data_IF_536155688496
#
_entry.id   IF_536155688496
#
_cell.length_a   1.000
_cell.length_b   1.000
_cell.length_c   1.000
_cell.angle_alpha   90.00
_cell.angle_beta   90.00
_cell.angle_gamma   90.00
#
_symmetry.space_group_name_H-M   'P 1'
#
loop_
_entity.id
_entity.type
_entity.pdbx_description
1 polymer ?
#
# COMPACT_ATOMS: atom_id res chain seq x y z
N UNK A 1 -28.85 27.19 6.46
CA UNK A 1 -28.16 27.55 7.75
C UNK A 1 -28.03 26.49 8.68
N UNK A 2 -28.92 25.45 8.92
CA UNK A 2 -28.96 24.47 9.99
C UNK A 2 -28.44 23.14 9.12
N UNK A 3 -27.47 22.77 10.12
CA UNK A 3 -27.12 21.02 9.81
C UNK A 3 -26.28 20.53 11.05
N UNK A 4 -26.26 19.65 11.07
CA UNK A 4 -25.56 18.40 12.22
C UNK A 4 -23.85 19.00 12.13
N UNK A 5 -23.03 19.15 10.92
CA UNK A 5 -21.66 19.42 10.54
C UNK A 5 -21.63 21.13 10.88
N UNK A 6 -23.00 21.86 11.01
CA UNK A 6 -22.40 23.53 10.86
C UNK A 6 -22.15 23.44 12.47
N UNK A 7 -23.34 22.91 13.57
CA UNK A 7 -23.34 23.23 14.85
C UNK A 7 -22.12 22.30 15.37
N UNK A 8 -21.69 20.85 14.89
CA UNK A 8 -20.49 20.57 15.25
C UNK A 8 -18.88 21.19 15.10
N UNK A 9 -18.62 22.00 13.63
CA UNK A 9 -18.03 23.08 13.50
C UNK A 9 -17.81 24.44 14.26
N UNK A 10 -19.10 25.01 14.79
CA UNK A 10 -18.98 25.52 15.89
C UNK A 10 -18.42 25.40 17.19
N UNK A 11 -19.19 24.04 17.65
CA UNK A 11 -18.53 23.15 19.18
C UNK A 11 -17.39 23.17 19.00
N UNK A 12 -16.41 22.65 17.80
CA UNK A 12 -14.92 22.92 17.57
C UNK A 12 -14.24 23.93 17.36
N UNK A 13 -14.72 25.16 17.26
CA UNK A 13 -14.46 26.43 16.69
C UNK A 13 -13.28 26.06 15.53
N UNK A 14 -14.28 25.80 14.60
CA UNK A 14 -13.76 25.55 13.35
C UNK A 14 -14.41 26.38 11.86
N UNK A 15 -13.68 27.43 11.76
CA UNK A 15 -14.23 28.50 10.57
C UNK A 15 -14.83 27.57 9.56
N UNK A 16 -16.19 28.60 9.47
CA UNK A 16 -17.59 27.86 8.43
C UNK A 16 -16.98 28.90 7.47
N UNK A 17 -17.08 28.36 6.36
CA UNK A 17 -16.52 29.58 4.78
C UNK A 17 -17.54 28.74 3.61
N UNK A 18 -18.06 29.71 2.73
CA UNK A 18 -18.95 29.67 2.05
C UNK A 18 -18.37 29.47 0.53
N UNK A 19 -18.67 28.64 -0.40
CA UNK A 19 -18.04 28.40 -2.04
C UNK A 19 -17.24 29.38 -2.17
N UNK A 20 -17.28 30.19 -1.92
CA UNK A 20 -16.45 31.51 -2.75
C UNK A 20 -14.68 31.51 -2.51
N UNK A 21 -14.82 31.58 -1.28
CA UNK A 21 -13.32 31.04 -0.50
C UNK A 21 -12.46 29.98 -1.55
N UNK A 22 -13.39 28.43 -1.54
CA UNK A 22 -13.08 27.61 -1.64
C UNK A 22 -12.60 27.45 -3.42
N UNK A 23 -13.33 28.78 -4.27
CA UNK A 23 -13.15 28.97 -5.21
C UNK A 23 -11.83 29.66 -5.18
N UNK A 24 -12.08 30.67 -4.68
CA UNK A 24 -10.60 31.48 -4.74
C UNK A 24 -9.32 30.74 -4.44
N UNK A 25 -9.23 30.36 -3.40
CA UNK A 25 -8.07 29.48 -3.23
C UNK A 25 -7.53 27.97 -4.57
N UNK A 26 -9.07 27.59 -5.33
CA UNK A 26 -8.49 26.45 -6.50
C UNK A 26 -8.23 28.02 -7.56
N UNK A 27 -7.93 28.99 -7.43
CA UNK A 27 -7.68 30.15 -8.37
C UNK A 27 -6.41 30.56 -7.40
N UNK A 28 -5.80 30.43 -7.12
CA UNK A 28 -4.35 30.51 -6.16
C UNK A 28 -4.61 31.94 -5.16
N UNK A 29 -5.84 32.66 -5.85
CA UNK A 29 -5.83 33.99 -4.32
C UNK A 29 -5.82 33.46 -3.52
N UNK A 30 -5.19 33.64 -2.81
CA UNK A 30 -5.07 33.33 -0.89
C UNK A 30 -6.12 34.40 -0.39
N UNK A 31 -6.86 34.00 -0.30
CA UNK A 31 -8.37 34.30 0.61
C UNK A 31 -8.11 34.15 1.83
N UNK A 32 -7.73 35.51 2.88
CA UNK A 32 -8.21 35.29 3.98
C UNK A 32 -9.57 34.81 4.62
N UNK A 33 -9.37 33.57 4.86
CA UNK A 33 -10.92 33.25 6.01
C UNK A 33 -11.43 34.23 6.79
N UNK A 34 -10.99 34.94 7.42
CA UNK A 34 -11.56 35.84 8.11
C UNK A 34 -12.51 36.96 7.16
N UNK A 35 -12.63 37.10 6.18
CA UNK A 35 -13.23 38.47 5.55
C UNK A 35 -14.91 37.83 5.21
N UNK A 36 -15.73 38.98 5.52
CA UNK A 36 -16.77 38.83 5.69
C UNK A 36 -17.94 38.28 4.82
N UNK A 37 -17.22 38.06 3.18
CA UNK A 37 -17.77 37.70 2.33
C UNK A 37 -17.18 36.45 2.09
N UNK A 38 -16.77 35.50 2.95
CA UNK A 38 -16.05 34.09 3.26
C UNK A 38 -17.36 33.55 3.97
N UNK A 39 -17.94 34.22 5.29
CA UNK A 39 -18.70 33.96 6.19
C UNK A 39 -19.92 33.02 5.91
N UNK A 40 -20.36 32.01 6.20
CA UNK A 40 -21.86 31.44 6.35
C UNK A 40 -22.96 32.46 6.50
N UNK A 41 -23.64 32.73 5.47
CA UNK A 41 -24.54 34.01 5.21
C UNK A 41 -24.64 34.98 4.20
N UNK A 42 -23.49 35.50 4.66
CA UNK A 42 -23.03 36.05 3.26
C UNK A 42 -23.79 35.87 1.46
N UNK A 43 -24.15 36.91 0.71
CA UNK A 43 -24.71 36.90 -0.13
C UNK A 43 -23.14 36.34 -1.27
N UNK A 44 -23.55 34.72 -2.11
CA UNK A 44 -22.77 34.23 -2.92
C UNK A 44 -23.64 34.11 -3.91
N UNK A 45 -22.34 33.87 -5.03
CA UNK A 45 -23.12 34.29 -6.31
C UNK A 45 -23.56 32.39 -6.62
N UNK A 46 -24.32 32.43 -7.69
CA UNK A 46 -25.25 31.34 -8.66
C UNK A 46 -23.69 30.25 -8.97
N UNK A 47 -23.85 29.12 -7.90
CA UNK A 47 -22.90 27.89 -7.85
C UNK A 47 -23.17 27.53 -9.27
N UNK A 48 -24.45 27.82 -10.33
CA UNK A 48 -24.94 27.75 -11.71
C UNK A 48 -24.30 28.53 -12.87
N UNK A 49 -23.45 29.13 -13.06
CA UNK A 49 -22.42 29.77 -13.38
C UNK A 49 -22.35 29.35 -14.98
N UNK A 50 -23.03 29.88 -16.24
CA UNK A 50 -22.65 29.32 -17.74
C UNK A 50 -21.03 29.37 -17.68
N UNK A 51 -20.61 28.26 -18.40
CA UNK A 51 -19.06 28.59 -19.29
C UNK A 51 -18.82 29.66 -19.70
N UNK A 52 -19.95 30.36 -20.63
CA UNK A 52 -19.18 31.70 -21.01
C UNK A 52 -19.10 33.08 -20.27
N UNK A 53 -20.02 32.82 -18.82
CA UNK A 53 -19.94 33.47 -18.32
C UNK A 53 -18.93 33.59 -17.16
N UNK A 54 -18.29 32.58 -16.65
CA UNK A 54 -17.27 32.25 -16.68
C UNK A 54 -16.46 32.76 -17.04
N UNK A 55 -15.69 32.20 -18.34
CA UNK A 55 -14.68 32.75 -19.46
C UNK A 55 -14.61 34.16 -19.39
N UNK A 56 -15.54 35.29 -18.94
CA UNK A 56 -15.66 36.12 -19.03
C UNK A 56 -15.23 36.91 -17.26
N UNK A 57 -15.09 36.50 -16.23
CA UNK A 57 -14.73 36.29 -14.95
C UNK A 57 -12.76 36.65 -15.35
N UNK A 58 -12.00 36.05 -15.44
CA UNK A 58 -10.83 36.05 -15.84
C UNK A 58 -9.69 35.75 -16.65
N UNK A 59 -8.75 36.04 -16.94
CA UNK A 59 -7.95 34.67 -18.06
C UNK A 59 -7.60 33.87 -17.61
N UNK A 60 -7.36 33.41 -16.86
CA UNK A 60 -7.31 32.30 -16.01
C UNK A 60 -8.66 31.52 -16.35
N UNK A 61 -9.86 31.54 -16.13
CA UNK A 61 -10.99 31.01 -16.14
C UNK A 61 -11.02 30.53 -17.25
N UNK A 62 -10.63 31.53 -18.17
CA UNK A 62 -10.80 31.28 -20.01
C UNK A 62 -10.00 30.60 -20.50
N UNK A 63 -8.63 30.31 -19.66
CA UNK A 63 -7.57 29.47 -20.00
C UNK A 63 -7.91 27.97 -19.73
N UNK A 64 -8.41 27.64 -18.23
CA UNK A 64 -8.73 26.34 -18.02
C UNK A 64 -10.32 25.67 -18.88
N UNK A 65 -11.30 27.03 -19.13
CA UNK A 65 -12.09 26.77 -20.08
C UNK A 65 -11.55 26.34 -21.98
N UNK A 66 -10.28 26.72 -22.22
CA UNK A 66 -9.96 26.25 -23.17
C UNK A 66 -10.54 24.54 -24.23
N UNK A 67 -10.28 23.62 -23.14
CA UNK A 67 -10.66 22.62 -23.62
C UNK A 67 -12.33 22.66 -23.81
N UNK A 68 -12.99 23.34 -23.70
CA UNK A 68 -14.75 23.30 -24.22
C UNK A 68 -14.89 24.18 -25.15
N UNK A 69 -13.69 24.99 -25.81
CA UNK A 69 -13.93 25.14 -26.89
C UNK A 69 -13.20 24.88 -27.82
N UNK A 70 -11.96 24.03 -27.50
CA UNK A 70 -11.36 23.11 -28.26
C UNK A 70 -12.27 22.05 -29.12
N UNK A 71 -12.62 22.23 -30.07
CA UNK A 71 -13.30 20.60 -31.00
C UNK A 71 -12.11 19.84 -30.92
N UNK A 72 -11.77 19.11 -29.66
CA UNK A 72 -10.92 17.84 -30.20
C UNK A 72 -10.85 17.27 -31.51
N UNK A 73 -9.73 17.44 -32.04
CA UNK A 73 -10.29 16.52 -33.32
C UNK A 73 -10.11 15.07 -32.81
N UNK A 74 -11.02 14.70 -33.50
CA UNK A 74 -11.15 13.36 -33.08
C UNK A 74 -10.29 12.28 -34.21
N UNK A 75 -8.92 12.83 -33.78
CA UNK A 75 -8.23 12.22 -34.50
C UNK A 75 -8.55 10.35 -34.75
N UNK A 76 -9.02 9.48 -35.84
CA UNK A 76 -9.12 8.33 -35.73
C UNK A 76 -8.45 7.26 -34.86
N UNK A 77 -7.14 7.60 -34.85
CA UNK A 77 -6.24 6.66 -33.59
C UNK A 77 -6.06 7.19 -32.47
N UNK A 78 -6.48 7.81 -31.61
CA UNK A 78 -7.25 8.06 -30.48
C UNK A 78 -8.25 7.58 -30.17
N UNK A 79 -8.92 7.54 -31.27
CA UNK A 79 -10.58 6.68 -30.79
C UNK A 79 -10.13 5.33 -30.60
N UNK A 80 -9.60 4.61 -31.54
CA UNK A 80 -8.75 3.41 -31.82
C UNK A 80 -7.99 2.90 -30.56
N UNK A 81 -6.94 4.02 -30.18
CA UNK A 81 -6.77 3.96 -28.89
C UNK A 81 -7.53 3.83 -27.82
N UNK A 82 -8.01 4.83 -27.50
CA UNK A 82 -9.36 4.74 -26.42
C UNK A 82 -10.25 3.27 -26.37
N UNK A 83 -10.42 2.79 -27.81
CA UNK A 83 -11.36 1.14 -27.51
C UNK A 83 -10.45 0.42 -27.55
N UNK A 84 -8.84 0.48 -28.00
CA UNK A 84 -8.34 -0.75 -27.51
C UNK A 84 -8.21 -0.77 -26.10
N UNK A 85 -7.85 0.56 -25.56
CA UNK A 85 -7.40 0.85 -23.85
C UNK A 85 -8.64 0.21 -23.38
N UNK A 86 -10.05 0.32 -23.86
CA UNK A 86 -11.37 -0.09 -23.27
C UNK A 86 -11.33 -1.25 -23.21
N UNK A 87 -11.00 -2.24 -24.50
CA UNK A 87 -10.90 -3.49 -25.02
C UNK A 87 -9.83 -4.16 -23.51
N UNK A 88 -8.81 -3.77 -23.33
CA UNK A 88 -7.83 -4.13 -23.06
C UNK A 88 -7.90 -4.36 -21.08
N UNK A 89 -8.75 -2.94 -20.87
CA UNK A 89 -9.31 -2.84 -19.64
C UNK A 89 -10.55 -3.80 -19.22
N UNK A 90 -11.35 -4.14 -20.21
CA UNK A 90 -12.39 -5.13 -20.29
C UNK A 90 -11.98 -6.37 -20.04
N UNK A 91 -10.55 -7.04 -20.45
CA UNK A 91 -9.51 -8.01 -20.61
C UNK A 91 -9.85 -8.59 -19.25
N UNK A 92 -9.94 -9.72 -19.11
CA UNK A 92 -10.23 -10.30 -17.48
C UNK A 92 -9.26 -10.23 -16.75
N UNK A 93 -8.03 -9.59 -16.60
CA UNK A 93 -7.20 -9.84 -15.79
C UNK A 93 -7.26 -8.49 -15.22
N UNK A 94 -8.13 -6.93 -15.58
CA UNK A 94 -8.08 -5.70 -15.29
C UNK A 94 -9.00 -5.76 -14.27
N UNK A 95 -10.24 -5.79 -14.70
CA UNK A 95 -11.19 -5.63 -13.70
C UNK A 95 -11.83 -6.93 -13.43
N UNK A 96 -11.73 -7.94 -12.86
CA UNK A 96 -11.67 -9.37 -12.34
C UNK A 96 -13.52 -9.31 -11.81
N UNK A 97 -13.75 -8.50 -11.11
CA UNK A 97 -15.22 -8.35 -10.56
C UNK A 97 -16.38 -8.32 -11.36
N UNK A 98 -15.99 -7.50 -12.86
CA UNK A 98 -16.89 -7.39 -13.64
C UNK A 98 -17.71 -8.70 -13.98
N UNK A 99 -16.91 -9.26 -14.19
CA UNK A 99 -17.44 -11.00 -14.90
C UNK A 99 -18.16 -11.65 -13.87
N UNK A 100 -18.18 -11.18 -12.96
CA UNK A 100 -18.81 -12.05 -12.01
C UNK A 100 -20.57 -11.27 -11.23
N UNK A 101 -20.41 -9.86 -12.16
CA UNK A 101 -21.89 -9.12 -10.93
C UNK A 101 -22.67 -10.09 -12.26
N UNK A 102 -22.42 -10.36 -13.02
CA UNK A 102 -23.52 -10.80 -14.05
C UNK A 102 -24.05 -12.08 -13.64
N UNK A 103 -23.53 -12.92 -13.08
CA UNK A 103 -23.98 -14.30 -12.30
C UNK A 103 -25.14 -14.35 -11.57
N UNK A 104 -26.22 -15.35 -12.01
CA UNK A 104 -27.15 -14.91 -11.50
C UNK A 104 -26.78 -16.22 -10.15
N UNK A 105 -27.37 -15.11 -9.28
CA UNK A 105 -27.50 -15.70 -7.63
C UNK A 105 -28.94 -16.35 -7.24
N UNK A 106 -29.19 -17.44 -6.41
CA UNK A 106 -30.15 -18.08 -6.34
C UNK A 106 -31.37 -17.49 -5.36
N UNK A 107 -32.51 -17.75 -5.27
CA UNK A 107 -33.44 -16.99 -4.32
C UNK A 107 -33.12 -17.37 -2.98
N UNK A 108 -33.36 -16.61 -1.75
CA UNK A 108 -33.01 -17.19 -0.33
C UNK A 108 -33.93 -18.38 -0.11
N UNK A 109 -35.48 -18.92 -0.86
CA UNK A 109 -36.31 -19.55 -1.14
C UNK A 109 -35.38 -20.96 -1.34
N UNK A 110 -35.05 -20.92 -2.41
CA UNK A 110 -34.29 -22.06 -3.12
C UNK A 110 -32.91 -22.53 -2.31
N UNK A 111 -32.32 -21.45 -1.30
CA UNK A 111 -31.10 -21.91 -0.43
C UNK A 111 -32.16 -22.59 0.71
N UNK A 112 -33.31 -22.36 0.95
CA UNK A 112 -33.76 -22.63 2.75
C UNK A 112 -34.16 -24.49 2.01
N UNK A 113 -34.81 -24.48 1.27
CA UNK A 113 -34.99 -25.67 0.76
C UNK A 113 -34.24 -26.69 0.05
N UNK A 114 -33.33 -26.51 -0.75
CA UNK A 114 -32.03 -26.92 -0.72
C UNK A 114 -31.43 -27.52 0.21
N UNK A 115 -31.27 -26.72 1.64
CA UNK A 115 -30.76 -26.73 2.66
C UNK A 115 -31.63 -27.74 3.04
N UNK A 116 -32.89 -27.57 3.75
CA UNK A 116 -33.29 -28.86 4.44
C UNK A 116 -33.83 -30.03 3.88
N UNK A 117 -33.39 -30.48 2.42
CA UNK A 117 -33.15 -31.62 1.73
C UNK A 117 -31.88 -32.52 2.26
N UNK A 118 -30.85 -31.01 2.44
CA UNK A 118 -29.50 -31.69 2.78
C UNK A 118 -29.35 -31.89 4.38
N UNK A 119 -30.09 -31.49 5.06
CA UNK A 119 -29.91 -31.90 6.83
C UNK A 119 -29.47 -33.40 7.28
N UNK A 120 -29.23 -33.98 6.19
CA UNK A 120 -29.27 -35.55 6.61
C UNK A 120 -27.52 -35.88 6.48
N UNK A 121 -26.93 -34.73 6.54
CA UNK A 121 -25.51 -34.90 6.48
C UNK A 121 -24.75 -35.05 7.37
N UNK A 122 -24.10 -35.52 8.01
CA UNK A 122 -23.29 -35.59 9.09
C UNK A 122 -21.59 -35.17 8.96
N UNK A 123 -21.55 -34.49 7.93
CA UNK A 123 -20.19 -33.96 7.65
C UNK A 123 -19.97 -32.93 8.18
N UNK A 124 -19.29 -31.96 8.69
CA UNK A 124 -18.65 -30.90 8.77
C UNK A 124 -18.96 -29.69 7.89
N UNK A 125 -19.76 -29.01 7.40
CA UNK A 125 -19.74 -27.96 6.03
C UNK A 125 -18.68 -27.44 6.11
N UNK A 126 -18.33 -27.40 4.79
CA UNK A 126 -17.42 -26.51 4.53
C UNK A 126 -17.15 -25.20 4.85
N UNK A 127 -16.40 -23.92 5.25
CA UNK A 127 -16.37 -22.38 5.31
C UNK A 127 -15.53 -21.90 4.29
N UNK A 128 -16.28 -20.88 3.83
CA UNK A 128 -15.45 -20.38 2.70
C UNK A 128 -15.67 -18.59 3.48
N UNK A 129 -13.91 -18.35 2.87
CA UNK A 129 -13.91 -16.67 3.02
C UNK A 129 -13.90 -16.30 1.17
N UNK A 130 -14.24 -14.93 1.73
CA UNK A 130 -14.20 -14.47 0.00
C UNK A 130 -13.18 -12.51 0.03
N UNK A 131 -12.20 -12.89 -0.75
CA UNK A 131 -11.22 -11.73 -0.63
C UNK A 131 -11.40 -11.28 -1.77
N UNK A 132 -10.98 -9.72 -2.02
CA UNK A 132 -10.88 -8.93 -3.43
C UNK A 132 -12.45 -9.08 -3.93
N UNK A 133 -13.48 -9.21 -3.52
CA UNK A 133 -14.54 -8.82 -4.50
C UNK A 133 -15.15 -7.35 -3.66
N UNK A 134 -16.08 -6.99 -4.72
CA UNK A 134 -17.15 -6.20 -4.45
C UNK A 134 -18.14 -6.89 -3.69
N UNK A 135 -18.55 -5.50 -2.61
CA UNK A 135 -20.11 -6.20 -2.01
C UNK A 135 -20.93 -6.57 -2.25
N UNK A 136 -21.72 -6.21 -3.59
CA UNK A 136 -22.72 -6.86 -4.41
C UNK A 136 -22.17 -8.14 -4.97
N UNK A 137 -21.41 -8.56 -5.45
CA UNK A 137 -20.29 -9.55 -6.15
C UNK A 137 -20.61 -10.44 -5.18
N UNK A 138 -19.94 -10.48 -3.77
CA UNK A 138 -19.36 -11.25 -2.80
C UNK A 138 -20.67 -11.82 -2.36
N UNK A 139 -22.11 -10.96 -2.22
CA UNK A 139 -22.84 -10.96 -1.70
C UNK A 139 -23.75 -12.64 -2.48
N UNK A 140 -23.91 -12.59 -3.91
CA UNK A 140 -23.82 -13.24 -4.69
C UNK A 140 -23.46 -14.81 -4.38
N UNK A 141 -22.09 -14.57 -5.10
CA UNK A 141 -21.57 -15.28 -4.31
C UNK A 141 -21.18 -16.29 -3.15
N UNK A 142 -21.65 -15.52 -2.23
CA UNK A 142 -22.10 -16.30 -0.68
C UNK A 142 -23.60 -16.85 -0.72
N UNK A 143 -24.44 -15.82 -1.72
CA UNK A 143 -25.48 -17.00 -2.02
C UNK A 143 -25.55 -18.62 -2.83
N UNK A 144 -24.34 -18.30 -3.01
CA UNK A 144 -24.46 -19.68 -4.18
C UNK A 144 -23.40 -20.70 -3.46
N UNK A 145 -22.66 -20.14 -2.53
CA UNK A 145 -22.18 -20.98 -1.33
C UNK A 145 -23.22 -21.44 -0.20
N UNK A 146 -23.96 -20.98 0.09
CA UNK A 146 -25.28 -21.23 1.02
C UNK A 146 -25.93 -22.31 0.40
N UNK A 147 -26.48 -21.61 -1.12
CA UNK A 147 -27.03 -22.84 -1.65
C UNK A 147 -26.69 -24.35 -1.68
N UNK A 148 -25.06 -24.56 -1.83
CA UNK A 148 -24.52 -25.65 -1.92
C UNK A 148 -24.09 -26.05 -0.46
N UNK A 149 -24.70 -25.51 0.69
CA UNK A 149 -24.94 -26.49 1.92
C UNK A 149 -23.69 -26.03 2.99
N UNK A 150 -22.99 -24.88 2.29
CA UNK A 150 -21.46 -24.33 3.04
C UNK A 150 -21.61 -23.13 3.60
N UNK A 151 -20.78 -22.51 4.61
CA UNK A 151 -21.01 -21.31 5.90
C UNK A 151 -20.42 -20.34 4.71
N UNK A 152 -20.49 -18.96 5.10
CA UNK A 152 -19.75 -17.92 4.39
C UNK A 152 -18.84 -17.53 5.64
N UNK A 153 -17.98 -17.44 6.00
CA UNK A 153 -16.94 -16.90 7.43
C UNK A 153 -16.53 -15.47 7.06
N UNK A 154 -16.60 -14.86 7.92
CA UNK A 154 -15.60 -13.02 7.71
C UNK A 154 -14.58 -13.44 8.14
N UNK A 155 -13.88 -14.05 9.48
CA UNK A 155 -12.94 -14.81 9.27
C UNK A 155 -11.93 -15.90 8.78
N UNK A 156 -10.88 -15.22 7.75
CA UNK A 156 -10.55 -16.00 7.43
C UNK A 156 -9.50 -17.29 8.62
N UNK A 157 -9.40 -17.27 9.58
CA UNK A 157 -8.49 -18.34 10.58
C UNK A 157 -9.89 -18.92 10.65
N UNK A 158 -11.25 -19.20 10.46
CA UNK A 158 -11.83 -20.08 10.50
C UNK A 158 -12.38 -20.66 9.30
N UNK A 159 -11.74 -20.16 8.47
CA UNK A 159 -12.53 -20.66 6.66
C UNK A 159 -11.28 -22.29 6.33
N UNK A 160 -12.01 -22.54 5.72
CA UNK A 160 -11.57 -24.05 4.75
C UNK A 160 -10.63 -23.96 3.56
N UNK A 161 -11.45 -23.14 3.05
CA UNK A 161 -11.23 -22.74 1.76
C UNK A 161 -11.04 -20.83 1.61
N UNK A 162 -10.44 -20.00 1.27
CA UNK A 162 -10.09 -18.89 0.53
C UNK A 162 -10.37 -18.99 -0.37
N UNK A 163 -11.48 -17.91 -1.17
CA UNK A 163 -11.83 -17.40 -2.78
C UNK A 163 -10.84 -15.89 -2.77
N UNK A 164 -10.36 -15.93 -4.01
CA UNK A 164 -9.23 -15.02 -4.18
C UNK A 164 -9.47 -14.59 -5.78
N UNK A 165 -9.76 -13.45 -5.82
CA UNK A 165 -9.37 -13.10 -7.46
C UNK A 165 -7.61 -13.15 -7.99
N UNK A 166 -7.22 -12.81 -7.38
CA UNK A 166 -5.70 -12.54 -7.85
C UNK A 166 -4.53 -13.21 -6.62
N UNK A 167 -3.44 -13.86 -7.14
CA UNK A 167 -2.62 -14.41 -5.96
C UNK A 167 -1.66 -13.33 -5.39
N UNK A 168 -2.22 -12.03 -5.16
CA UNK A 168 -1.35 -10.86 -4.52
C UNK A 168 -1.21 -10.68 -2.96
N UNK A 169 0.15 -10.58 -2.88
CA UNK A 169 0.15 -11.11 -1.07
C UNK A 169 -1.04 -10.18 -0.72
N UNK A 170 -1.91 -10.17 0.58
CA UNK A 170 -2.56 -9.96 1.37
C UNK A 170 -2.99 -10.48 2.93
N UNK A 171 -3.06 -9.58 3.78
CA UNK A 171 -3.14 -10.69 5.13
C UNK A 171 -3.70 -11.86 5.11
N UNK A 172 -5.14 -11.80 3.95
CA UNK A 172 -6.19 -12.73 3.72
C UNK A 172 -5.34 -14.19 3.31
N UNK A 173 -4.57 -13.73 2.57
CA UNK A 173 -3.83 -14.92 1.55
C UNK A 173 -2.49 -15.54 2.53
N UNK A 174 -1.84 -14.77 3.41
CA UNK A 174 -1.30 -15.21 4.47
C UNK A 174 -1.41 -15.88 5.62
N UNK A 175 -3.00 -15.52 5.81
CA UNK A 175 -3.53 -16.00 7.03
C UNK A 175 -4.35 -17.63 6.35
N UNK A 176 -4.64 -17.79 5.15
CA UNK A 176 -5.25 -18.94 4.60
C UNK A 176 -3.90 -19.64 4.79
N UNK A 177 -3.01 -19.45 4.17
CA UNK A 177 -1.99 -20.35 3.43
C UNK A 177 -1.42 -21.17 5.47
N UNK A 178 -0.95 -19.99 6.24
CA UNK A 178 -0.36 -20.30 7.06
C UNK A 178 -1.54 -21.79 8.10
N UNK A 179 -2.95 -21.07 8.30
CA UNK A 179 -3.74 -22.71 8.70
C UNK A 179 -3.75 -23.83 7.37
N UNK A 180 -3.14 -23.56 6.73
CA UNK A 180 -3.07 -24.91 5.33
C UNK A 180 -4.62 -24.89 4.81
N UNK A 181 -5.41 -23.14 4.60
CA UNK A 181 -6.91 -23.89 3.91
C UNK A 181 -6.34 -23.73 2.46
N UNK A 182 -7.21 -24.23 2.00
CA UNK A 182 -7.55 -24.23 0.56
C UNK A 182 -7.57 -22.93 -0.26
N UNK A 183 -6.94 -22.01 -1.25
CA UNK A 183 -6.92 -20.82 -1.78
C UNK A 183 -7.14 -21.26 -3.21
N UNK A 184 -8.51 -21.04 -3.69
CA UNK A 184 -8.91 -21.01 -4.86
C UNK A 184 -9.63 -20.14 -5.77
N UNK A 185 -9.46 -20.06 -7.22
CA UNK A 185 -10.59 -19.38 -7.68
C UNK A 185 -11.54 -19.09 -7.84
N UNK A 186 -12.67 -18.13 -7.71
CA UNK A 186 -14.18 -17.81 -7.87
C UNK A 186 -14.72 -19.08 -8.97
N UNK A 187 -13.85 -19.30 -9.89
CA UNK A 187 -14.65 -20.53 -11.08
C UNK A 187 -14.67 -21.65 -9.63
N UNK A 188 -14.40 -21.89 -8.80
CA UNK A 188 -14.45 -23.32 -8.07
C UNK A 188 -15.94 -23.31 -7.54
N UNK A 189 -16.31 -22.01 -7.27
CA UNK A 189 -17.94 -21.67 -6.61
C UNK A 189 -18.91 -21.12 -7.62
N UNK A 190 -18.59 -21.35 -8.93
CA UNK A 190 -19.01 -21.24 -10.14
C UNK A 190 -19.69 -22.56 -10.69
N UNK A 191 -18.84 -23.52 -11.01
CA UNK A 191 -18.60 -24.92 -11.34
C UNK A 191 -19.41 -25.77 -10.46
N UNK A 192 -19.41 -25.18 -9.02
CA UNK A 192 -19.84 -26.65 -7.68
C UNK A 192 -21.10 -25.87 -8.00
N UNK A 193 -21.56 -24.55 -7.98
CA UNK A 193 -23.23 -24.21 -8.02
C UNK A 193 -23.61 -25.03 -9.46
N UNK A 194 -23.49 -24.67 -10.82
CA UNK A 194 -23.61 -25.20 -11.62
C UNK A 194 -23.94 -26.80 -11.79
N UNK A 195 -23.16 -27.54 -11.12
CA UNK A 195 -22.80 -28.98 -10.89
C UNK A 195 -24.02 -29.46 -10.07
N UNK A 196 -24.43 -28.38 -9.21
CA UNK A 196 -25.03 -28.98 -7.44
C UNK A 196 -24.08 -29.72 -6.83
N UNK A 197 -22.59 -29.76 -6.75
CA UNK A 197 -21.96 -30.04 -5.92
C UNK A 197 -20.42 -30.09 -5.72
N UNK A 198 -19.98 -29.72 -4.68
CA UNK A 198 -18.58 -29.28 -4.58
C UNK A 198 -17.82 -29.99 -5.29
N UNK A 199 -17.26 -29.37 -6.77
CA UNK A 199 -15.90 -29.71 -7.01
C UNK A 199 -14.72 -30.36 -6.62
N UNK A 200 -13.48 -31.03 -7.13
CA UNK A 200 -12.12 -31.16 -6.33
C UNK A 200 -11.51 -29.78 -6.38
N UNK A 201 -11.72 -29.21 -5.34
CA UNK A 201 -10.98 -28.35 -4.69
C UNK A 201 -8.90 -28.08 -5.36
N UNK A 202 -8.42 -29.14 -5.35
CA UNK A 202 -7.06 -28.64 -5.64
C UNK A 202 -7.33 -28.75 -7.59
N UNK A 203 -8.06 -28.56 -8.20
CA UNK A 203 -8.32 -28.31 -9.32
C UNK A 203 -8.21 -27.16 -9.70
N UNK A 204 -8.91 -26.07 -8.84
CA UNK A 204 -9.43 -24.68 -8.87
C UNK A 204 -8.12 -23.84 -7.76
N UNK A 205 -7.42 -24.46 -7.30
CA UNK A 205 -6.40 -23.73 -6.49
C UNK A 205 -5.77 -22.73 -7.49
N UNK A 206 -5.54 -21.23 -6.69
CA UNK A 206 -5.09 -20.01 -7.06
C UNK A 206 -3.48 -20.53 -8.10
N UNK A 207 -3.64 -19.84 -9.46
CA UNK A 207 -2.29 -19.80 -9.89
C UNK A 207 -2.17 -18.49 -10.34
N UNK A 208 -0.64 -17.87 -10.02
CA UNK A 208 -0.67 -16.49 -9.92
C UNK A 208 1.16 -16.92 -10.15
N UNK A 209 1.60 -17.00 -11.38
CA UNK A 209 2.89 -17.42 -12.00
C UNK A 209 3.77 -16.19 -11.57
N UNK A 210 3.20 -14.56 -11.82
CA UNK A 210 4.01 -13.34 -11.44
C UNK A 210 4.67 -13.50 -9.95
N UNK A 211 2.84 -13.74 -9.31
CA UNK A 211 3.14 -13.49 -7.60
C UNK A 211 4.39 -14.54 -7.11
N UNK A 212 3.80 -15.92 -8.01
CA UNK A 212 4.63 -16.90 -7.76
C UNK A 212 6.23 -17.12 -7.61
N UNK A 213 6.58 -16.58 -9.05
CA UNK A 213 7.94 -16.03 -9.18
C UNK A 213 8.56 -14.96 -8.62
N UNK A 214 7.72 -13.77 -8.23
CA UNK A 214 8.48 -13.00 -7.86
C UNK A 214 8.92 -13.17 -6.13
N UNK A 215 7.83 -14.02 -5.90
CA UNK A 215 8.37 -14.33 -3.86
C UNK A 215 8.67 -15.63 -4.34
N UNK A 216 9.05 -16.26 -5.20
CA UNK A 216 9.80 -17.82 -4.99
C UNK A 216 9.16 -18.99 -4.17
N UNK A 217 7.70 -18.69 -4.54
CA UNK A 217 6.91 -20.18 -3.97
C UNK A 217 6.02 -20.76 -4.59
N UNK A 218 5.61 -21.71 -4.36
CA UNK A 218 4.35 -22.79 -4.84
C UNK A 218 3.15 -22.76 -4.09
N UNK A 219 2.38 -22.34 -4.12
CA UNK A 219 1.31 -22.36 -4.02
C UNK A 219 0.59 -23.54 -3.40
N UNK A 220 0.81 -24.52 -4.33
CA UNK A 220 0.13 -25.88 -4.06
C UNK A 220 1.15 -26.47 -2.99
N UNK A 221 2.55 -26.23 -3.52
CA UNK A 221 3.40 -26.76 -2.09
C UNK A 221 3.43 -26.44 -0.73
N UNK A 222 3.11 -25.33 -0.54
CA UNK A 222 2.99 -24.53 0.65
C UNK A 222 1.84 -25.16 1.43
N UNK A 223 0.46 -25.15 0.67
CA UNK A 223 -0.38 -25.26 1.28
C UNK A 223 -0.37 -26.78 1.80
N UNK A 224 0.64 -27.76 0.96
CA UNK A 224 0.72 -29.10 2.03
C UNK A 224 1.67 -28.85 2.80
N UNK A 225 2.48 -28.12 2.90
CA UNK A 225 3.90 -27.97 4.25
C UNK A 225 2.77 -27.40 4.73
N UNK A 226 2.12 -26.25 5.04
CA UNK A 226 1.34 -25.71 6.28
C UNK A 226 0.49 -26.98 6.96
N UNK A 227 0.05 -28.16 6.13
CA UNK A 227 -0.82 -29.13 6.69
C UNK A 227 0.15 -30.48 7.48
N UNK A 228 1.26 -30.15 7.16
CA UNK A 228 2.24 -30.98 7.76
C UNK A 228 2.78 -30.63 9.41
N UNK A 229 3.02 -29.48 9.08
CA UNK A 229 4.35 -28.65 9.85
C UNK A 229 3.94 -27.59 10.15
N UNK A 230 3.83 -26.59 11.07
CA UNK A 230 3.53 -25.03 11.45
C UNK A 230 4.95 -24.71 11.01
N UNK A 231 4.88 -23.45 10.46
CA UNK A 231 6.41 -23.31 9.90
C UNK A 231 7.13 -22.82 11.03
N UNK A 232 6.56 -21.74 11.92
CA UNK A 232 7.03 -21.05 13.03
C UNK A 232 7.18 -22.11 14.31
N UNK A 233 6.98 -23.02 14.17
CA UNK A 233 6.80 -23.92 15.44
C UNK A 233 8.06 -24.12 16.28
N UNK A 234 7.41 -23.61 17.58
CA UNK A 234 9.01 -23.52 18.36
C UNK A 234 9.87 -22.17 18.41
N UNK A 235 9.40 -21.09 18.04
CA UNK A 235 10.15 -20.42 17.33
C UNK A 235 9.41 -18.83 18.33
N UNK A 236 10.26 -18.26 19.33
CA UNK A 236 10.19 -17.08 19.71
C UNK A 236 10.62 -15.74 19.11
N UNK A 237 9.38 -15.07 18.65
CA UNK A 237 9.16 -13.68 18.25
C UNK A 237 9.13 -12.43 18.99
N UNK A 238 10.62 -11.12 18.95
CA UNK A 238 10.12 -10.16 19.04
C UNK A 238 9.75 -9.61 18.04
N UNK A 239 8.74 -8.47 17.90
CA UNK A 239 8.29 -7.43 17.04
C UNK A 239 7.86 -5.68 17.48
N UNK A 240 8.79 -5.51 16.56
CA UNK A 240 9.04 -3.70 17.79
C UNK A 240 7.69 -3.06 16.71
N UNK A 241 7.39 -2.30 17.32
CA UNK A 241 6.24 -1.38 17.62
C UNK A 241 5.79 -0.66 15.78
N UNK A 242 6.91 -0.01 15.13
CA UNK A 242 6.46 1.00 14.09
C UNK A 242 6.77 -0.30 12.44
N UNK A 243 6.70 -1.50 12.83
CA UNK A 243 6.58 -2.57 12.06
C UNK A 243 5.23 -2.03 11.32
N UNK A 244 5.08 -2.21 9.66
CA UNK A 244 4.06 -2.54 8.79
C UNK A 244 3.86 -3.90 8.41
N UNK A 245 2.63 -4.70 8.16
CA UNK A 245 1.73 -4.15 8.90
C UNK A 245 1.97 -3.80 10.54
N UNK A 246 0.54 -3.63 10.96
CA UNK A 246 0.41 -3.58 12.38
C UNK A 246 1.32 -4.64 13.51
N UNK A 247 1.50 -4.05 14.23
CA UNK A 247 2.65 -5.21 15.49
C UNK A 247 1.12 -6.40 15.64
N UNK A 248 0.25 -5.98 15.61
CA UNK A 248 -1.28 -6.61 16.32
C UNK A 248 -1.16 -7.92 15.26
N UNK A 249 -0.95 -7.39 13.66
CA UNK A 249 -1.31 -8.27 12.57
C UNK A 249 -0.09 -9.33 12.22
N UNK A 250 1.23 -9.07 12.45
CA UNK A 250 2.29 -9.39 12.22
C UNK A 250 1.66 -10.73 13.61
N UNK A 251 1.56 -10.17 14.95
CA UNK A 251 1.55 -11.00 16.43
C UNK A 251 0.63 -12.45 15.62
N UNK A 252 -0.62 -12.27 15.26
CA UNK A 252 -1.50 -12.96 14.74
C UNK A 252 -1.08 -14.12 13.51
N UNK A 253 -0.38 -13.26 12.51
CA UNK A 253 0.37 -14.94 11.37
C UNK A 253 1.57 -15.13 12.06
N UNK A 254 1.84 -14.85 13.14
CA UNK A 254 2.94 -15.43 13.88
C UNK A 254 2.16 -16.50 15.01
N UNK A 255 1.14 -16.63 15.40
CA UNK A 255 0.48 -17.15 15.65
C UNK A 255 0.06 -18.46 15.54
N UNK A 256 -0.65 -17.97 14.24
CA UNK A 256 -1.21 -18.88 13.07
C UNK A 256 -0.06 -20.10 12.33
N UNK A 257 0.64 -19.60 12.53
CA UNK A 257 1.75 -19.92 12.36
C UNK A 257 2.75 -20.59 13.22
N UNK A 258 2.53 -21.22 14.53
CA UNK A 258 3.25 -22.16 15.53
C UNK A 258 4.01 -20.94 16.46
N UNK A 259 4.43 -20.23 15.98
CA UNK A 259 5.14 -19.32 16.81
C UNK A 259 4.72 -18.36 18.09
N UNK A 260 5.87 -18.20 18.83
CA UNK A 260 5.50 -17.35 20.31
C UNK A 260 5.82 -15.61 19.71
N UNK A 261 4.79 -15.21 20.40
CA UNK A 261 5.37 -13.65 20.09
C UNK A 261 5.72 -13.12 21.92
N UNK A 262 6.67 -12.16 22.13
CA UNK A 262 7.00 -11.38 23.21
C UNK A 262 6.31 -10.30 23.09
N UNK A 263 5.42 -10.04 24.49
CA UNK A 263 4.87 -8.92 24.52
C UNK A 263 5.54 -7.54 24.72
N UNK A 264 6.73 -7.97 25.66
CA UNK A 264 7.64 -6.83 25.99
C UNK A 264 8.63 -7.42 25.17
N UNK A 265 9.81 -6.19 25.30
CA UNK A 265 11.10 -5.89 25.20
C UNK A 265 12.50 -6.89 25.90
N UNK A 266 12.45 -7.63 24.56
CA UNK A 266 13.83 -8.53 25.29
C UNK A 266 15.24 -7.78 25.51
N UNK A 267 15.71 -8.35 26.86
CA UNK A 267 17.02 -7.68 27.13
C UNK A 267 17.95 -8.73 26.07
N UNK A 268 18.87 -8.15 25.98
CA UNK A 268 20.33 -9.24 25.25
C UNK A 268 20.46 -10.08 26.21
N UNK A 269 20.51 -9.97 27.45
CA UNK A 269 20.70 -11.59 28.06
C UNK A 269 19.99 -12.45 28.01
N UNK A 270 18.65 -12.01 28.07
CA UNK A 270 17.52 -13.19 27.93
C UNK A 270 17.75 -13.76 26.36
N UNK A 271 18.07 -13.17 25.20
CA UNK A 271 18.38 -13.73 23.95
C UNK A 271 19.11 -14.48 23.96
N UNK A 272 20.23 -14.05 24.85
CA UNK A 272 21.25 -15.03 24.72
C UNK A 272 21.42 -16.58 24.99
N UNK A 273 20.60 -16.07 26.67
CA UNK A 273 20.01 -17.36 27.53
C UNK A 273 19.21 -18.86 26.67
N UNK A 274 18.36 -17.77 25.74
CA UNK A 274 17.16 -18.82 25.00
C UNK A 274 18.40 -19.48 23.64
N UNK A 275 19.03 -18.87 23.14
CA UNK A 275 19.75 -19.32 21.94
C UNK A 275 20.89 -20.16 22.44
N UNK A 276 21.15 -20.18 23.77
CA UNK A 276 22.12 -21.05 24.34
C UNK A 276 21.47 -22.61 24.58
N UNK A 277 19.78 -22.30 24.83
CA UNK A 277 19.61 -23.68 25.58
C UNK A 277 18.72 -24.05 24.13
N UNK A 278 19.34 -24.27 22.80
CA UNK A 278 18.96 -24.38 21.55
C UNK A 278 17.63 -24.22 21.45
N UNK A 279 17.23 -22.73 22.06
CA UNK A 279 16.04 -22.74 21.37
C UNK A 279 16.37 -21.23 19.99
N UNK A 280 15.39 -21.01 19.32
CA UNK A 280 15.23 -20.40 18.33
C UNK A 280 14.55 -18.94 18.41
N UNK A 281 15.20 -18.20 18.85
CA UNK A 281 15.08 -16.86 18.68
C UNK A 281 14.79 -15.66 17.81
N UNK A 282 14.39 -14.62 17.00
CA UNK A 282 13.95 -13.69 16.46
C UNK A 282 13.57 -12.68 16.83
N UNK A 283 14.35 -11.21 16.33
CA UNK A 283 14.15 -9.79 16.29
C UNK A 283 13.07 -9.25 14.79
N UNK A 284 12.08 -9.49 14.87
CA UNK A 284 11.73 -8.76 13.87
C UNK A 284 10.74 -6.75 13.76
N UNK A 285 12.03 -6.17 13.15
CA UNK A 285 12.65 -4.59 13.89
C UNK A 285 11.73 -4.17 12.26
N UNK A 286 11.68 -2.94 12.16
CA UNK A 286 11.62 -2.27 11.46
C UNK A 286 12.85 -0.47 11.05
N UNK A 287 12.98 -0.17 9.80
CA UNK A 287 14.17 1.03 10.55
C UNK A 287 13.43 1.98 11.48
N UNK A 288 12.24 2.34 11.24
CA UNK A 288 11.59 3.34 12.16
C UNK A 288 12.35 3.15 13.79
N UNK A 289 12.66 1.82 14.24
CA UNK A 289 13.15 1.59 15.51
C UNK A 289 13.99 1.50 15.65
N UNK A 290 15.10 1.91 15.25
CA UNK A 290 16.40 1.43 14.99
C UNK A 290 16.99 1.68 16.42
N UNK A 291 16.94 2.98 17.19
CA UNK A 291 17.35 3.54 18.59
C UNK A 291 16.99 2.09 19.15
N UNK A 292 15.80 1.79 19.07
CA UNK A 292 14.56 0.72 20.07
C UNK A 292 15.50 -0.49 19.98
N UNK A 293 16.46 -1.17 19.26
CA UNK A 293 16.93 -2.24 19.00
C UNK A 293 18.04 -2.32 19.09
N UNK A 294 18.94 -0.62 19.24
CA UNK A 294 20.29 -0.32 18.74
C UNK A 294 21.76 -1.53 19.91
N UNK A 295 20.90 -1.81 21.18
CA UNK A 295 21.78 -2.42 22.06
C UNK A 295 21.65 -3.93 21.17
N UNK A 296 20.58 -4.49 21.08
CA UNK A 296 20.50 -5.85 20.32
C UNK A 296 21.65 -5.95 19.47
N UNK A 297 21.67 -4.63 18.57
CA UNK A 297 22.66 -5.08 17.41
C UNK A 297 24.09 -4.91 17.57
N UNK A 298 24.46 -3.99 19.38
CA UNK A 298 25.84 -3.85 19.83
C UNK A 298 25.86 -5.27 20.12
N UNK A 299 24.72 -6.14 20.90
CA UNK A 299 24.90 -7.72 21.31
C UNK A 299 25.32 -8.37 20.22
N UNK A 300 25.21 -7.88 19.05
CA UNK A 300 25.63 -9.04 17.90
C UNK A 300 24.07 -9.65 17.54
N UNK A 301 23.19 -9.54 17.72
CA UNK A 301 22.14 -9.93 17.71
C UNK A 301 21.40 -9.48 16.41
N UNK A 302 21.00 -10.32 15.41
CA UNK A 302 20.39 -10.10 13.87
C UNK A 302 18.96 -9.35 14.35
N UNK A 303 18.57 -8.67 13.63
CA UNK A 303 17.48 -8.00 12.93
C UNK A 303 16.64 -8.14 11.82
N UNK A 304 15.60 -8.72 11.51
CA UNK A 304 14.81 -9.40 10.31
C UNK A 304 13.92 -7.92 10.35
N UNK A 305 13.58 -8.10 9.28
CA UNK A 305 12.72 -7.33 8.26
C UNK A 305 11.33 -8.27 8.75
N UNK A 306 9.99 -7.20 8.84
CA UNK A 306 8.73 -8.07 8.62
C UNK A 306 8.49 -9.14 7.39
N UNK A 307 9.66 -9.09 6.56
CA UNK A 307 9.31 -9.53 5.26
C UNK A 307 9.54 -11.58 5.55
N UNK A 308 10.37 -11.29 6.16
CA UNK A 308 10.86 -12.86 6.46
C UNK A 308 9.68 -13.39 6.68
N UNK A 309 8.85 -13.13 8.40
CA UNK A 309 7.43 -13.57 8.44
C UNK A 309 6.93 -13.98 7.02
N UNK A 310 6.52 -13.20 6.12
CA UNK A 310 6.16 -12.91 4.90
C UNK A 310 6.22 -14.08 4.27
N UNK A 311 7.58 -14.10 4.11
CA UNK A 311 8.51 -15.40 3.18
C UNK A 311 8.28 -16.70 3.63
N UNK A 312 8.76 -16.72 5.15
CA UNK A 312 8.41 -18.02 5.79
C UNK A 312 7.21 -18.75 5.27
N UNK A 313 5.95 -17.89 5.72
CA UNK A 313 4.73 -18.21 5.39
C UNK A 313 4.30 -18.61 4.25
N UNK A 314 4.83 -17.30 3.33
CA UNK A 314 4.00 -17.70 1.70
C UNK A 314 5.01 -19.29 1.41
N UNK A 315 6.68 -19.28 1.51
CA UNK A 315 7.21 -20.83 1.05
C UNK A 315 6.91 -21.90 2.18
N UNK A 316 6.74 -21.51 3.32
CA UNK A 316 6.36 -22.76 4.52
C UNK A 316 7.57 -23.54 4.69
N UNK A 317 9.16 -22.32 4.74
CA UNK A 317 10.58 -22.81 4.97
C UNK A 317 10.85 -21.64 5.56
N UNK A 318 11.46 -21.41 6.66
CA UNK A 318 12.70 -20.50 7.31
C UNK A 318 13.97 -20.83 6.54
N UNK A 319 14.09 -19.40 6.04
CA UNK A 319 15.23 -18.78 5.60
C UNK A 319 15.87 -17.46 6.19
N UNK A 320 17.23 -18.09 6.85
CA UNK A 320 17.59 -17.23 7.76
C UNK A 320 18.59 -16.70 6.85
N UNK A 321 18.65 -16.21 5.50
CA UNK A 321 19.42 -15.40 4.81
C UNK A 321 19.78 -14.12 5.14
N UNK A 322 21.00 -13.74 4.89
CA UNK A 322 21.53 -12.18 5.50
C UNK A 322 20.47 -11.21 4.62
N UNK A 323 20.05 -11.88 3.44
CA UNK A 323 18.75 -10.71 2.48
C UNK A 323 17.62 -10.10 3.45
N UNK A 324 17.48 -10.51 4.32
CA UNK A 324 16.48 -10.20 5.07
C UNK A 324 16.49 -9.65 6.40
N UNK A 325 18.15 -9.63 6.76
CA UNK A 325 17.98 -8.44 7.97
C UNK A 325 18.64 -7.42 7.43
N UNK A 326 18.03 -6.25 8.73
CA UNK A 326 18.26 -4.68 8.66
C UNK A 326 19.71 -4.66 8.81
N UNK A 327 20.39 -3.98 7.91
CA UNK A 327 21.38 -3.43 8.04
C UNK A 327 21.66 -2.06 8.70
N UNK A 328 21.80 -1.92 10.05
CA UNK A 328 21.54 -1.02 10.57
C UNK A 328 22.89 0.01 10.22
N UNK A 329 23.14 1.06 9.96
CA UNK A 329 24.75 1.99 9.96
C UNK A 329 25.17 1.87 11.48
N UNK A 330 26.39 1.43 11.27
CA UNK A 330 27.13 1.45 12.78
C UNK A 330 27.46 2.91 12.61
N UNK A 331 27.39 3.79 14.07
CA UNK A 331 28.31 5.36 14.21
C UNK A 331 29.34 4.64 14.26
N UNK A 332 30.39 5.51 13.19
CA UNK A 332 31.97 5.43 12.98
C UNK A 332 32.13 5.68 14.46
N UNK A 333 33.16 4.85 14.73
CA UNK A 333 33.93 5.20 15.90
C UNK A 333 34.40 6.82 15.96
N UNK A 334 34.40 7.28 16.84
CA UNK A 334 34.82 8.76 17.65
C UNK A 334 36.33 8.53 16.76
N UNK A 335 36.16 9.50 15.78
CA UNK A 335 37.69 10.38 15.01
C UNK A 335 38.74 10.39 16.11
N UNK A 336 39.40 10.39 16.12
CA UNK A 336 40.72 10.47 17.49
C UNK A 336 40.95 12.51 17.48
N UNK A 337 40.72 13.03 18.47
CA UNK A 337 41.15 14.09 18.49
C UNK A 337 41.75 15.28 17.44
N UNK A 338 41.45 15.67 16.50
CA UNK A 338 42.28 16.16 15.75
C UNK A 338 43.16 17.30 16.43
N UNK A 339 44.65 17.32 16.20
CA UNK A 339 45.47 18.29 16.66
C UNK A 339 45.19 19.80 16.93
N UNK A 340 45.16 20.61 17.72
CA UNK A 340 44.53 21.75 17.73
C UNK A 340 45.41 22.70 16.92
N UNK A 341 44.89 23.10 15.72
CA UNK A 341 45.64 24.66 14.62
C UNK A 341 45.59 25.25 15.72
N UNK A 342 46.89 25.71 15.34
CA UNK A 342 47.40 26.95 16.51
C UNK A 342 47.08 28.54 16.10
N UNK A 343 46.63 29.08 16.73
CA UNK A 343 45.64 30.05 16.67
C UNK A 343 46.75 31.54 16.03
N UNK A 344 46.48 31.83 15.11
CA UNK A 344 47.09 32.90 15.10
C UNK A 344 47.33 33.92 15.51
N UNK A 345 48.47 34.56 16.02
CA UNK A 345 48.86 35.77 16.68
C UNK A 345 48.78 37.08 16.05
N UNK A 346 48.31 38.25 16.69
CA UNK A 346 47.77 39.54 16.02
C UNK A 346 48.82 39.86 15.78
N UNK A 347 48.50 41.05 15.01
CA UNK A 347 49.77 41.93 13.52
C UNK A 347 50.19 42.85 14.44
N UNK A 348 51.49 43.03 15.25
CA UNK A 348 52.18 44.00 15.99
C UNK A 348 52.59 45.27 14.54
N UNK A 349 51.86 46.60 14.63
CA UNK A 349 51.82 47.98 13.94
C UNK A 349 53.16 48.66 14.25
N UNK A 350 53.91 48.61 13.07
CA UNK A 350 55.36 49.71 13.37
C UNK A 350 55.70 49.89 12.20
N UNK A 351 55.76 50.88 11.19
CA UNK A 351 56.77 51.62 10.71
C UNK A 351 56.73 51.73 9.06
N UNK A 352 55.77 52.43 8.02
CA UNK A 352 56.51 53.27 7.08
C UNK A 352 57.16 52.88 6.38
N UNK A 353 57.59 53.42 5.17
CA UNK A 353 58.40 54.13 4.28
C UNK A 353 59.50 53.70 3.24
N UNK A 354 59.81 52.88 2.16
CA UNK A 354 59.69 54.37 1.05
C UNK A 354 59.76 53.86 -0.07
N UNK A 355 59.48 54.74 -1.04
CA UNK A 355 58.54 54.85 -2.92
C UNK A 355 59.51 53.93 -4.00
N UNK A 356 58.55 53.65 -4.81
CA UNK A 356 59.41 53.62 -6.15
C UNK A 356 57.98 54.02 -7.26
N UNK A 357 57.60 54.63 -7.54
CA UNK A 357 57.32 54.67 -8.85
C UNK A 357 56.04 54.10 -9.70
N UNK A 358 55.54 54.45 -10.18
CA UNK A 358 53.95 54.13 -11.32
C UNK A 358 54.31 53.29 -12.96
N UNK A 359 53.89 53.06 -13.68
CA UNK A 359 52.22 53.72 -13.85
C UNK A 359 50.97 52.70 -14.16
N UNK A 360 49.51 53.20 -14.35
CA UNK A 360 48.72 52.93 -14.85
C UNK A 360 48.45 51.95 -16.10
N UNK A 361 47.54 50.84 -16.00
CA UNK A 361 47.17 50.98 -17.19
C UNK A 361 45.25 50.52 -17.23
N UNK A 362 45.00 51.32 -17.96
CA UNK A 362 43.36 51.02 -17.58
C UNK A 362 42.78 50.06 -18.99
N UNK A 363 41.90 48.77 -18.69
CA UNK A 363 41.09 48.45 -19.45
C UNK A 363 40.42 48.09 -18.69
N UNK A 364 38.83 48.07 -19.38
CA UNK A 364 37.39 47.66 -18.92
C UNK A 364 37.02 46.69 -18.74
N UNK A 365 35.76 46.13 -18.05
CA UNK A 365 35.31 44.94 -17.57
C UNK A 365 34.43 45.06 -18.87
N UNK A 366 34.29 43.86 -19.78
CA UNK A 366 33.03 43.60 -20.45
C UNK A 366 32.11 42.60 -19.29
N UNK A 367 30.69 43.09 -19.98
CA UNK A 367 29.56 42.46 -19.26
C UNK A 367 29.02 41.17 -19.44
N UNK A 368 28.45 40.49 -18.86
CA UNK A 368 27.67 39.14 -19.06
C UNK A 368 26.55 39.24 -19.89
N UNK A 369 26.49 38.14 -21.14
CA UNK A 369 25.35 37.66 -22.22
C UNK A 369 24.72 36.66 -21.94
N UNK A 370 23.64 36.34 -22.11
CA UNK A 370 22.74 35.15 -21.86
C UNK A 370 22.72 33.59 -22.38
N UNK A 371 22.06 32.53 -21.75
CA UNK A 371 22.48 31.66 -22.64
C UNK A 371 21.08 30.96 -23.31
N UNK A 372 21.25 30.52 -24.94
CA UNK A 372 20.45 30.36 -25.66
C UNK A 372 19.05 29.19 -25.67
N UNK A 373 18.35 29.26 -25.92
CA UNK A 373 17.21 28.30 -26.91
C UNK A 373 17.78 27.39 -27.76
N UNK A 374 17.30 26.34 -27.70
CA UNK A 374 17.80 25.08 -28.55
C UNK A 374 15.81 24.75 -28.97
N UNK A 375 15.68 24.60 -30.26
CA UNK A 375 14.66 24.03 -30.91
C UNK A 375 14.76 22.32 -31.49
N UNK A 376 13.73 22.11 -31.71
CA UNK A 376 13.39 20.35 -32.43
C UNK A 376 13.75 19.97 -33.68
N UNK A 377 14.25 18.94 -33.81
CA UNK A 377 14.39 17.90 -35.18
C UNK A 377 13.88 17.18 -35.24
N UNK A 378 13.37 16.28 -36.43
CA UNK A 378 12.32 15.98 -37.01
C UNK A 378 12.73 14.35 -37.25
N UNK A 379 11.55 13.37 -37.48
CA UNK A 379 11.22 11.84 -37.56
C UNK A 379 11.79 11.40 -38.44
N UNK A 380 11.85 10.22 -38.27
CA UNK A 380 12.08 9.08 -39.61
C UNK A 380 10.94 8.69 -39.84
N UNK A 381 10.80 8.56 -41.22
CA UNK A 381 10.00 7.55 -42.26
C UNK A 381 10.31 5.95 -42.18
N UNK A 382 9.14 5.08 -42.28
CA UNK A 382 8.90 3.91 -42.49
C UNK A 382 9.70 3.37 -43.84
N UNK A 383 10.56 2.31 -43.94
CA UNK A 383 10.42 0.99 -44.93
C UNK A 383 10.07 -0.24 -44.25
#
# INVERSE_FOLDING_TARGET
ETGEKITKAKEWNVPIVNYNWLLECYFGKMANIDLPQYQLGAPAQEVNTTPYALEQIDNLHRHMLLGWHALMPQEHQRLMQSQKLQQELQAENVFPNLKYREIEAPSEEDIIEANEKRRKSKRPPHRFALCGFEQDVAERISKQIRFLGAEVVKDVEQCTHLVVLNGKRSVPLLKAIAIGAFVVRPEYILTSYESGKWQDAIAFLMKDDDSERMHGYNLKASIIRARNARVLQGIRIYITPSVDPSRATLQRLVELSGGEVDAERPTARQVGEHLERDGSYLIIGAEADVKLVEYLVEAHIPIYSPEFIFQAILRQEIDASSALRIVYPRPAPPQPPQPAQPTPQPPTSAQKAQQGHQPQVVVGRPGAQPAARLTPGPAPVRA
#
